data_IF_622968544994
#
_entry.id   IF_622968544994
#
_cell.length_a   1.000
_cell.length_b   1.000
_cell.length_c   1.000
_cell.angle_alpha   90.00
_cell.angle_beta   90.00
_cell.angle_gamma   90.00
#
_symmetry.space_group_name_H-M   'P 1'
#
loop_
_entity.id
_entity.type
_entity.pdbx_description
1 polymer ?
#
# COMPACT_ATOMS: atom_id res chain seq x y z
N UNK A 1 18.57 -4.45 17.26
CA UNK A 1 16.92 -4.83 17.40
C UNK A 1 16.16 -3.65 17.25
N UNK A 2 16.57 -3.39 15.61
CA UNK A 2 16.02 -2.38 15.17
C UNK A 2 14.06 -2.30 15.61
N UNK A 3 13.33 -1.31 16.02
CA UNK A 3 12.03 -1.64 16.21
C UNK A 3 11.54 -1.13 14.61
N UNK A 4 10.69 -2.80 14.10
CA UNK A 4 9.88 -3.09 13.23
C UNK A 4 8.82 -1.46 13.10
N UNK A 5 9.03 -0.54 12.24
CA UNK A 5 7.94 0.36 12.05
C UNK A 5 7.50 1.49 12.72
N UNK A 6 8.60 2.05 13.24
CA UNK A 6 8.66 3.63 14.44
C UNK A 6 8.74 4.87 13.19
N UNK A 7 8.81 4.39 12.05
CA UNK A 7 9.01 5.63 11.09
C UNK A 7 8.09 5.70 9.84
N UNK A 8 7.06 4.49 9.92
CA UNK A 8 5.97 4.44 9.27
C UNK A 8 4.99 5.37 9.87
N UNK A 9 4.30 6.16 8.58
CA UNK A 9 3.09 6.65 8.61
C UNK A 9 1.95 6.23 7.50
N UNK A 10 0.68 6.13 8.08
CA UNK A 10 -0.45 5.96 6.52
C UNK A 10 -0.87 7.24 6.31
N UNK A 11 -1.52 7.67 5.07
CA UNK A 11 -2.55 8.36 4.91
C UNK A 11 -3.83 7.64 4.37
N UNK A 12 -4.82 8.20 5.25
CA UNK A 12 -6.14 6.71 4.74
C UNK A 12 -7.02 8.42 4.17
N UNK A 13 -7.98 8.12 3.46
CA UNK A 13 -9.47 9.15 3.38
C UNK A 13 -9.92 9.11 4.66
N UNK A 14 -10.66 10.46 5.19
CA UNK A 14 -11.36 10.34 6.01
C UNK A 14 -12.91 9.55 5.84
N UNK A 15 -13.07 8.97 6.96
CA UNK A 15 -14.32 7.75 7.18
C UNK A 15 -15.72 9.65 7.24
N UNK A 16 -16.42 9.38 5.85
CA UNK A 16 -17.42 10.72 6.14
C UNK A 16 -18.82 10.29 7.13
N UNK A 17 -18.57 9.18 7.86
CA UNK A 17 -19.85 8.47 8.48
C UNK A 17 -18.81 8.42 10.18
N UNK A 18 -18.88 10.01 10.68
CA UNK A 18 -18.37 9.58 12.07
C UNK A 18 -19.29 9.78 12.91
N UNK A 19 -19.49 8.39 13.65
CA UNK A 19 -20.37 8.29 14.75
C UNK A 19 -22.19 8.98 14.10
N UNK A 20 -22.09 8.51 12.92
CA UNK A 20 -23.36 8.38 12.11
C UNK A 20 -23.82 9.66 11.89
N UNK A 21 -22.98 10.54 11.64
CA UNK A 21 -23.14 12.14 11.37
C UNK A 21 -22.18 12.41 10.28
N UNK A 22 -22.82 12.69 8.79
CA UNK A 22 -22.09 13.21 7.92
C UNK A 22 -21.04 14.32 8.22
N UNK A 23 -19.68 14.23 8.48
CA UNK A 23 -19.19 15.44 8.87
C UNK A 23 -18.53 16.39 8.07
N UNK A 24 -18.23 16.13 6.40
CA UNK A 24 -17.72 16.67 5.72
C UNK A 24 -18.60 16.02 4.17
N UNK A 25 -19.41 16.72 3.68
CA UNK A 25 -19.80 16.54 2.04
C UNK A 25 -18.70 16.68 0.77
N UNK A 26 -18.06 17.13 1.00
CA UNK A 26 -16.89 17.42 0.26
C UNK A 26 -15.31 16.94 0.34
N UNK A 27 -15.81 15.71 0.44
CA UNK A 27 -14.44 14.56 0.75
C UNK A 27 -13.82 14.32 -0.99
N UNK A 28 -12.38 15.10 -1.12
CA UNK A 28 -11.70 14.42 -2.36
C UNK A 28 -10.96 13.21 -1.81
N UNK A 29 -11.14 12.71 -3.33
CA UNK A 29 -10.44 11.56 -2.97
C UNK A 29 -8.72 11.79 -2.58
N UNK A 30 -8.12 10.42 -2.30
CA UNK A 30 -6.51 10.60 -2.30
C UNK A 30 -6.30 9.94 -3.73
N UNK A 31 -5.23 10.70 -4.25
CA UNK A 31 -4.70 10.70 -5.52
C UNK A 31 -3.01 10.02 -5.36
N UNK A 32 -2.70 9.71 -7.00
CA UNK A 32 -1.38 9.26 -6.86
C UNK A 32 -0.70 10.49 -6.92
N UNK A 33 -1.39 11.93 -7.17
CA UNK A 33 -0.87 13.27 -7.61
C UNK A 33 -0.23 13.82 -5.81
N UNK A 34 -1.14 13.06 -5.00
CA UNK A 34 -0.64 13.63 -3.89
C UNK A 34 0.32 12.44 -3.28
N UNK A 35 0.78 11.13 -3.77
CA UNK A 35 1.52 10.42 -3.14
C UNK A 35 2.86 11.01 -3.75
N UNK A 36 2.68 11.49 -5.52
CA UNK A 36 4.29 12.50 -5.56
C UNK A 36 4.62 13.29 -4.95
N UNK A 37 3.27 14.71 -4.70
CA UNK A 37 3.64 15.81 -3.80
C UNK A 37 4.25 15.29 -2.34
N UNK A 38 4.09 14.32 -1.98
CA UNK A 38 4.78 13.86 -0.96
C UNK A 38 6.30 13.94 -0.73
N UNK A 39 6.38 13.00 -2.06
CA UNK A 39 7.72 12.76 -2.69
C UNK A 39 8.34 14.56 -3.03
N UNK A 40 8.21 15.01 -2.35
CA UNK A 40 9.24 16.47 -2.82
C UNK A 40 10.40 16.80 -1.93
N UNK A 41 11.54 16.58 -1.89
CA UNK A 41 12.15 16.60 -1.23
C UNK A 41 12.56 17.98 -0.33
N UNK A 42 12.18 19.32 -1.03
CA UNK A 42 12.31 20.52 -0.44
C UNK A 42 10.77 20.94 0.42
N UNK A 43 9.61 20.47 -0.16
CA UNK A 43 8.36 20.74 0.50
C UNK A 43 8.39 19.46 1.56
N UNK A 44 9.34 18.69 1.84
CA UNK A 44 8.88 17.00 2.56
C UNK A 44 10.58 16.44 3.15
N UNK A 45 11.32 17.44 3.74
CA UNK A 45 12.76 17.23 4.14
C UNK A 45 12.62 15.93 5.00
N UNK A 46 12.08 15.63 5.50
CA UNK A 46 12.02 14.81 6.74
C UNK A 46 11.14 13.16 6.11
N UNK A 47 10.35 13.10 5.06
CA UNK A 47 9.74 12.26 4.24
C UNK A 47 10.81 11.52 3.51
N UNK A 48 11.34 10.47 3.34
CA UNK A 48 12.17 9.42 2.90
C UNK A 48 11.43 8.52 1.45
N UNK A 49 10.24 8.77 1.11
CA UNK A 49 9.65 8.44 0.73
C UNK A 49 7.96 8.21 0.74
N UNK A 50 7.10 8.25 -0.41
CA UNK A 50 5.83 8.12 -0.34
C UNK A 50 5.54 7.05 -1.82
N UNK A 51 4.48 5.63 -1.17
CA UNK A 51 3.93 4.57 -2.29
C UNK A 51 2.38 5.10 -2.02
N UNK A 52 1.53 5.23 -3.65
CA UNK A 52 0.03 5.38 -2.97
C UNK A 52 -0.31 3.69 -3.16
N UNK A 53 -1.22 3.31 -2.51
CA UNK A 53 -1.55 1.75 -2.64
C UNK A 53 -3.25 2.05 -3.03
N UNK A 54 -3.98 1.04 -4.24
CA UNK A 54 -4.80 0.74 -4.60
C UNK A 54 -5.05 -0.70 -4.23
N UNK A 55 -6.13 -0.66 -3.69
CA UNK A 55 -6.64 -1.95 -2.94
C UNK A 55 -7.80 -2.53 -3.45
N UNK A 56 -8.17 -3.76 -3.78
CA UNK A 56 -9.14 -3.82 -4.14
C UNK A 56 -9.62 -5.45 -3.56
N UNK A 57 -10.68 -5.65 -3.02
CA UNK A 57 -10.88 -7.58 -2.79
C UNK A 57 -10.43 -8.43 -4.47
N UNK A 58 -9.97 -9.43 -4.28
CA UNK A 58 -9.89 -10.56 -5.48
C UNK A 58 -9.79 -11.84 -5.25
N UNK A 59 -10.65 -12.57 -6.33
CA UNK A 59 -10.21 -14.24 -6.32
C UNK A 59 -8.98 -14.75 -7.20
N UNK A 60 -7.99 -14.62 -6.34
CA UNK A 60 -7.20 -15.62 -7.08
C UNK A 60 -6.91 -17.27 -7.26
N UNK A 61 -6.57 -17.34 -8.88
CA UNK A 61 -6.73 -19.04 -8.95
C UNK A 61 -5.73 -19.46 -9.55
N UNK A 62 -4.96 -20.62 -9.20
CA UNK A 62 -3.99 -21.13 -10.37
C UNK A 62 -4.61 -22.63 -10.38
N UNK A 63 -4.25 -23.29 -11.47
CA UNK A 63 -5.04 -24.70 -11.63
C UNK A 63 -6.55 -24.72 -11.31
N UNK A 64 -6.25 -25.78 -10.29
CA UNK A 64 -7.71 -25.75 -9.73
C UNK A 64 -7.41 -25.81 -8.55
N UNK A 65 -6.95 -24.57 -7.77
CA UNK A 65 -6.86 -23.94 -6.70
C UNK A 65 -7.30 -22.67 -6.69
N UNK A 66 -8.09 -21.67 -5.93
CA UNK A 66 -8.77 -20.31 -5.72
C UNK A 66 -8.35 -20.13 -4.34
N UNK A 67 -8.51 -18.48 -4.13
CA UNK A 67 -7.78 -18.01 -2.91
C UNK A 67 -8.77 -16.53 -3.04
N UNK A 68 -9.63 -16.56 -1.91
CA UNK A 68 -10.04 -14.81 -2.47
C UNK A 68 -8.88 -13.93 -1.08
N UNK A 69 -8.76 -12.91 -1.67
CA UNK A 69 -7.40 -11.97 -1.21
C UNK A 69 -7.78 -10.73 -1.71
N UNK A 70 -6.85 -9.84 -1.15
CA UNK A 70 -6.93 -8.23 -2.23
C UNK A 70 -5.64 -8.71 -2.59
N UNK A 71 -5.51 -7.52 -3.68
CA UNK A 71 -4.61 -7.09 -4.68
C UNK A 71 -4.28 -5.68 -4.34
N UNK A 72 -2.62 -5.07 -3.98
CA UNK A 72 -2.30 -3.67 -3.89
C UNK A 72 -1.31 -3.54 -5.34
N UNK A 73 -1.99 -2.25 -5.78
CA UNK A 73 -1.62 -2.04 -6.90
C UNK A 73 -0.85 -0.78 -6.01
N UNK A 74 0.82 -0.58 -6.05
CA UNK A 74 1.41 0.27 -5.49
C UNK A 74 2.36 0.48 -6.77
N UNK A 75 3.67 1.19 -5.99
CA UNK A 75 5.44 1.43 -6.79
C UNK A 75 5.92 0.76 -6.16
N UNK A 76 7.28 0.29 -6.35
CA UNK A 76 8.47 -0.31 -5.94
C UNK A 76 8.44 0.00 -4.78
N UNK A 77 9.12 1.04 -4.44
CA UNK A 77 8.87 1.96 -3.13
C UNK A 77 8.59 1.55 -1.89
N UNK A 78 7.37 1.03 -2.37
CA UNK A 78 6.53 0.31 -1.17
C UNK A 78 7.00 -0.51 -0.04
N UNK A 79 7.84 -1.73 -1.26
CA UNK A 79 8.56 -2.71 -0.17
C UNK A 79 9.61 -2.56 0.60
N UNK A 80 10.47 -0.93 0.00
CA UNK A 80 11.17 -0.77 1.45
C UNK A 80 10.42 0.44 2.49
N UNK A 81 9.34 1.14 1.95
CA UNK A 81 8.89 2.01 3.36
C UNK A 81 8.01 1.38 4.03
N UNK A 82 7.39 -0.04 3.29
CA UNK A 82 6.85 -0.79 4.78
C UNK A 82 7.61 -1.89 4.97
N UNK A 83 8.87 -1.90 4.87
CA UNK A 83 9.89 -3.20 5.30
C UNK A 83 8.95 -4.37 4.95
N UNK A 84 9.06 -4.87 3.60
CA UNK A 84 8.29 -6.17 3.49
C UNK A 84 9.54 -6.60 2.35
N UNK A 85 10.12 -7.45 3.07
CA UNK A 85 11.02 -8.19 2.25
C UNK A 85 10.43 -9.57 1.34
N UNK A 86 10.91 -9.65 0.52
CA UNK A 86 11.11 -10.92 0.04
C UNK A 86 11.93 -12.34 0.76
N UNK A 87 10.99 -12.99 0.70
CA UNK A 87 12.08 -14.90 1.13
C UNK A 87 12.39 -15.70 0.12
N UNK A 88 11.63 -15.65 -1.12
CA UNK A 88 12.12 -16.09 -2.54
C UNK A 88 11.89 -15.16 -3.68
N UNK A 89 12.68 -15.12 -4.52
CA UNK A 89 12.53 -14.14 -6.34
C UNK A 89 13.05 -13.22 -6.06
N UNK A 90 12.47 -12.22 -6.52
CA UNK A 90 12.67 -10.58 -6.20
C UNK A 90 11.49 -9.80 -6.39
N UNK A 91 11.80 -8.42 -6.38
CA UNK A 91 10.72 -7.50 -6.08
C UNK A 91 10.30 -6.72 -8.19
N UNK A 92 9.41 -6.34 -8.18
CA UNK A 92 8.92 -5.41 -9.01
C UNK A 92 10.03 -4.22 -9.33
N UNK A 93 10.30 -3.61 -10.29
CA UNK A 93 10.74 -2.58 -10.52
C UNK A 93 10.27 -1.29 -11.17
N UNK A 94 10.68 -0.22 -11.68
CA UNK A 94 10.32 0.73 -11.97
C UNK A 94 10.07 0.91 -13.59
N UNK A 95 11.10 -0.30 -14.36
CA UNK A 95 10.66 -0.39 -15.22
C UNK A 95 9.74 -1.16 -15.78
N UNK A 96 9.21 -2.24 -14.68
CA UNK A 96 8.28 -3.00 -14.56
C UNK A 96 6.49 -2.29 -14.55
N UNK A 97 7.07 -1.16 -13.48
CA UNK A 97 5.36 0.06 -13.34
C UNK A 97 5.19 0.77 -14.77
N UNK A 98 6.32 1.11 -15.53
CA UNK A 98 6.15 2.29 -16.43
C UNK A 98 5.71 1.26 -17.64
N UNK A 99 5.99 0.00 -17.79
CA UNK A 99 5.76 -0.75 -18.71
C UNK A 99 3.92 -1.77 -18.37
N UNK A 100 3.61 -1.77 -16.93
CA UNK A 100 2.58 -2.08 -16.79
C UNK A 100 2.43 -3.34 -16.68
N UNK A 101 3.39 -4.10 -16.36
CA UNK A 101 3.90 -5.45 -16.69
C UNK A 101 2.76 -6.19 -15.23
N UNK A 102 2.45 -7.46 -15.98
CA UNK A 102 1.57 -8.05 -15.06
C UNK A 102 2.30 -9.01 -13.98
N UNK A 103 3.17 -8.71 -13.30
CA UNK A 103 3.84 -9.62 -12.38
C UNK A 103 3.51 -9.13 -11.11
N UNK A 104 3.68 -9.97 -10.23
CA UNK A 104 3.20 -10.43 -8.95
C UNK A 104 4.21 -10.45 -7.59
N UNK A 105 4.30 -9.92 -6.57
CA UNK A 105 4.74 -10.62 -5.16
C UNK A 105 3.94 -10.43 -4.76
N UNK A 106 3.51 -12.42 -4.24
CA UNK A 106 2.35 -12.78 -2.82
C UNK A 106 3.15 -12.79 -2.03
N UNK A 107 1.74 -12.77 -1.14
CA UNK A 107 2.54 -12.99 0.93
C UNK A 107 2.12 -14.74 1.04
N UNK A 108 2.92 -15.26 1.89
CA UNK A 108 2.79 -16.53 2.12
C UNK A 108 1.73 -17.14 2.80
N UNK A 109 0.84 -16.41 2.82
CA UNK A 109 -0.98 -17.21 2.40
C UNK A 109 -1.07 -17.65 1.37
N UNK A 110 -1.00 -16.52 0.73
CA UNK A 110 -1.33 -16.69 -1.11
C UNK A 110 -0.95 -17.86 -1.47
N UNK A 111 0.55 -18.09 -0.94
CA UNK A 111 1.71 -19.01 -2.01
C UNK A 111 1.14 -20.34 -1.19
N UNK A 112 0.91 -20.57 -0.10
CA UNK A 112 0.18 -21.93 0.71
C UNK A 112 -1.25 -22.11 0.03
N UNK A 113 -2.04 -21.20 0.39
CA UNK A 113 -3.34 -21.46 -0.38
C UNK A 113 -3.08 -22.02 -2.02
N UNK A 114 -2.27 -21.40 -2.93
CA UNK A 114 -2.53 -21.40 -4.57
C UNK A 114 -1.69 -22.50 -4.54
N UNK A 115 -0.42 -22.91 -3.81
CA UNK A 115 1.10 -23.55 -4.30
C UNK A 115 1.47 -24.22 -2.86
N UNK A 116 0.75 -25.02 -2.22
CA UNK A 116 0.57 -25.74 -1.31
C UNK A 116 2.30 -26.87 -1.29
N UNK A 117 2.60 -27.24 -2.66
CA UNK A 117 3.46 -28.18 -2.82
C UNK A 117 4.61 -27.64 -3.91
N UNK A 118 4.19 -26.88 -4.42
CA UNK A 118 4.83 -26.50 -5.46
C UNK A 118 5.44 -25.07 -5.31
N UNK A 119 6.99 -24.91 -5.61
CA UNK A 119 7.47 -23.61 -6.07
C UNK A 119 6.23 -22.10 -6.81
N UNK A 120 5.86 -21.31 -6.86
CA UNK A 120 4.82 -20.00 -7.34
C UNK A 120 5.87 -19.49 -7.86
N UNK A 121 6.96 -19.26 -8.02
CA UNK A 121 7.93 -18.22 -8.91
C UNK A 121 7.86 -19.04 -10.64
N UNK A 122 7.85 -17.92 -10.98
CA UNK A 122 7.47 -17.93 -12.54
C UNK A 122 6.23 -18.51 -13.14
N UNK A 123 5.39 -18.86 -11.83
CA UNK A 123 3.98 -19.61 -12.36
C UNK A 123 3.27 -18.09 -12.49
N UNK A 124 2.01 -18.77 -13.24
CA UNK A 124 0.96 -17.34 -12.87
C UNK A 124 -0.45 -17.99 -12.40
N UNK A 125 -1.00 -16.57 -11.84
CA UNK A 125 -2.21 -16.84 -11.26
C UNK A 125 -3.05 -15.84 -11.92
N UNK A 126 -4.54 -15.79 -11.24
CA UNK A 126 -5.90 -15.29 -12.60
C UNK A 126 -6.56 -14.65 -11.10
N UNK A 127 -6.01 -13.44 -11.10
CA UNK A 127 -7.15 -12.43 -10.22
C UNK A 127 -7.96 -11.66 -10.55
N UNK A 128 -9.29 -12.20 -10.44
CA UNK A 128 -10.59 -11.85 -10.90
C UNK A 128 -10.51 -11.98 -12.91
N UNK A 129 -10.07 -12.98 -12.92
CA UNK A 129 -9.28 -13.40 -14.64
C UNK A 129 -8.52 -12.79 -15.32
N UNK A 130 -7.79 -12.03 -14.71
CA UNK A 130 -6.37 -11.14 -14.92
C UNK A 130 -5.38 -12.64 -15.01
N UNK A 131 -4.36 -12.42 -15.84
CA UNK A 131 -3.01 -13.46 -15.33
C UNK A 131 -2.20 -12.28 -15.11
N UNK A 132 -1.38 -12.87 -13.72
CA UNK A 132 0.03 -11.92 -13.27
C UNK A 132 1.10 -13.57 -12.97
N UNK A 133 2.13 -12.82 -13.13
CA UNK A 133 3.11 -14.13 -13.10
C UNK A 133 3.87 -13.56 -11.71
N UNK A 134 4.04 -14.95 -11.09
CA UNK A 134 4.62 -14.41 -9.86
C UNK A 134 6.20 -14.04 -9.87
N UNK A 135 6.87 -13.49 -9.60
CA UNK A 135 7.87 -13.09 -9.48
C UNK A 135 8.64 -13.07 -8.32
N UNK A 136 7.76 -12.93 -7.03
CA UNK A 136 8.34 -13.32 -5.83
C UNK A 136 7.32 -13.64 -4.09
N UNK A 137 7.86 -13.92 -3.54
CA UNK A 137 6.87 -14.29 -2.45
C UNK A 137 7.73 -13.64 -1.04
N UNK A 138 6.63 -12.59 -0.44
CA UNK A 138 7.23 -11.97 0.86
C UNK A 138 7.39 -12.72 1.70
N UNK A 139 8.15 -12.27 2.52
CA UNK A 139 8.73 -13.00 3.90
C UNK A 139 7.29 -13.02 4.85
N UNK A 140 7.32 -13.76 5.73
CA UNK A 140 5.91 -13.61 6.45
C UNK A 140 6.33 -12.87 7.83
N UNK A 141 5.59 -12.19 7.98
CA UNK A 141 5.03 -10.64 8.82
C UNK A 141 4.40 -11.12 10.11
N UNK A 142 3.59 -12.13 9.64
CA UNK A 142 2.90 -12.69 11.30
C UNK A 142 1.82 -11.38 11.36
N UNK A 143 0.61 -11.41 12.22
CA UNK A 143 -0.04 -10.74 13.28
C UNK A 143 -1.31 -11.28 13.63
N UNK A 144 -1.29 -10.60 14.53
CA UNK A 144 -2.02 -10.91 15.51
C UNK A 144 -3.60 -10.81 15.63
N UNK A 145 -4.14 -9.88 14.45
CA UNK A 145 -5.21 -8.98 14.31
C UNK A 145 -5.74 -8.70 12.90
N UNK A 146 -4.63 -8.66 12.01
CA UNK A 146 -4.84 -8.85 10.69
C UNK A 146 -3.64 -9.47 9.93
N UNK A 147 -4.34 -10.17 8.75
CA UNK A 147 -3.31 -11.18 7.78
C UNK A 147 -2.36 -10.67 6.94
N UNK A 148 -1.38 -9.61 7.50
CA UNK A 148 -0.22 -9.18 6.45
C UNK A 148 0.23 -10.11 5.38
N UNK A 149 -0.21 -11.44 5.56
CA UNK A 149 0.77 -12.14 4.53
C UNK A 149 -0.35 -12.70 3.23
N UNK A 150 -1.49 -12.28 3.38
CA UNK A 150 -2.89 -12.25 2.84
C UNK A 150 -3.07 -10.95 2.07
N UNK A 151 -2.20 -11.81 0.78
CA UNK A 151 -2.02 -10.14 0.07
C UNK A 151 -1.21 -10.96 -1.29
N UNK A 152 -1.61 -10.07 -2.65
CA UNK A 152 -1.16 -10.43 -3.66
C UNK A 152 -0.76 -8.67 -4.31
N UNK A 153 0.54 -8.64 -4.66
CA UNK A 153 1.24 -7.08 -4.72
C UNK A 153 1.94 -7.10 -6.40
N UNK A 154 1.43 -5.96 -6.86
CA UNK A 154 1.65 -5.49 -8.28
C UNK A 154 1.84 -4.34 -8.65
N UNK A 155 2.74 -4.18 -9.78
CA UNK A 155 2.97 -2.69 -10.23
C UNK A 155 1.37 -1.96 -9.90
N UNK A 156 1.16 -0.95 -9.69
CA UNK A 156 0.10 0.04 -10.17
C UNK A 156 -0.65 0.21 -10.93
N UNK A 157 0.49 0.78 -12.20
CA UNK A 157 -0.27 0.83 -13.75
C UNK A 157 -0.65 -0.84 -14.10
N UNK A 158 0.02 -1.94 -13.73
CA UNK A 158 -0.38 -3.17 -14.06
C UNK A 158 -2.46 -3.87 -13.75
N UNK A 159 -2.20 -3.11 -12.20
CA UNK A 159 -3.79 -3.12 -11.37
C UNK A 159 -4.28 -2.11 -12.07
N UNK A 160 -4.19 -0.69 -12.53
CA UNK A 160 -5.40 0.07 -12.93
C UNK A 160 -5.52 -0.38 -14.17
N UNK A 161 -4.74 -0.60 -14.76
CA UNK A 161 -5.14 -0.89 -16.57
C UNK A 161 -6.03 -2.40 -16.43
N UNK A 162 -6.15 -3.52 -15.67
CA UNK A 162 -6.77 -4.47 -16.32
C UNK A 162 -7.83 -4.73 -14.70
N UNK A 163 -7.27 -4.47 -13.48
CA UNK A 163 -8.66 -4.50 -12.83
C UNK A 163 -9.61 -3.69 -12.23
N UNK A 164 -9.23 -2.34 -11.93
CA UNK A 164 -9.60 -1.35 -11.12
C UNK A 164 -9.80 -0.09 -12.03
N UNK A 165 -9.05 0.15 -12.73
CA UNK A 165 -9.22 1.76 -13.65
C UNK A 165 -8.53 2.29 -13.01
N UNK A 166 -8.17 3.56 -13.30
CA UNK A 166 -7.35 4.76 -12.77
C UNK A 166 -8.54 5.76 -11.71
N UNK A 167 -8.32 6.34 -11.05
CA UNK A 167 -8.97 7.15 -9.91
C UNK A 167 -8.33 7.19 -8.58
N UNK A 168 -9.09 7.47 -7.49
CA UNK A 168 -8.18 7.45 -5.84
C UNK A 168 -7.45 6.19 -5.78
N UNK A 169 -6.34 6.54 -4.82
CA UNK A 169 -5.85 5.41 -4.00
C UNK A 169 -6.38 5.31 -2.62
N UNK A 170 -6.47 3.82 -2.00
CA UNK A 170 -6.59 3.24 -1.16
C UNK A 170 -6.21 3.80 0.19
N UNK A 171 -4.84 4.22 0.20
CA UNK A 171 -4.01 4.65 1.18
C UNK A 171 -2.77 5.40 0.52
N UNK A 172 -1.83 5.77 0.99
CA UNK A 172 -0.48 6.33 0.71
C UNK A 172 0.19 5.83 1.99
N UNK A 173 1.45 4.94 1.79
CA UNK A 173 2.44 5.01 2.59
C UNK A 173 3.51 5.75 2.71
N UNK A 174 3.78 6.18 3.84
CA UNK A 174 4.98 7.22 4.16
C UNK A 174 6.01 6.60 5.08
N UNK A 175 7.05 6.93 4.56
CA UNK A 175 8.03 6.76 5.78
C UNK A 175 9.33 8.16 6.11
N UNK A 176 8.90 8.39 7.48
CA UNK A 176 9.64 9.02 7.28
C UNK A 176 11.60 9.05 7.39
N UNK A 177 12.15 9.75 7.81
CA UNK A 177 13.87 9.64 7.15
C UNK A 177 14.22 8.99 8.43
N UNK A 178 13.79 9.19 9.66
CA UNK A 178 13.99 9.10 10.55
C UNK A 178 12.78 8.84 11.90
N UNK A 179 12.72 7.84 13.14
CA UNK A 179 11.94 7.41 14.03
C UNK A 179 12.09 9.04 14.82
N UNK A 180 12.92 9.83 14.81
CA UNK A 180 12.99 11.00 15.44
C UNK A 180 12.22 11.99 14.29
N UNK A 181 12.11 12.10 13.47
CA UNK A 181 11.47 13.04 12.59
C UNK A 181 10.23 12.74 12.23
N UNK A 182 9.31 11.43 12.64
CA UNK A 182 8.38 11.25 12.37
C UNK A 182 6.77 12.23 12.95
N UNK A 183 7.64 13.38 13.72
CA UNK A 183 6.29 13.89 14.24
C UNK A 183 6.66 15.31 12.74
N UNK A 184 8.15 15.34 12.40
CA UNK A 184 8.29 16.36 11.79
C UNK A 184 7.34 16.26 10.08
N UNK A 185 7.56 14.62 9.44
CA UNK A 185 7.21 14.16 8.41
C UNK A 185 5.69 14.29 8.35
N UNK A 186 4.95 13.39 9.79
CA UNK A 186 3.70 14.02 9.76
C UNK A 186 3.15 15.34 9.71
N UNK A 187 3.68 16.24 10.09
CA UNK A 187 3.03 17.68 9.94
C UNK A 187 3.30 17.80 8.30
N UNK A 188 4.85 17.71 8.02
CA UNK A 188 4.79 17.81 6.23
C UNK A 188 3.57 17.24 5.36
N UNK A 189 3.39 16.23 5.68
CA UNK A 189 2.56 15.17 4.96
C UNK A 189 1.23 16.18 4.90
N UNK A 190 0.93 16.47 6.34
CA UNK A 190 -0.43 17.15 6.69
C UNK A 190 -0.65 18.56 5.81
N UNK A 191 0.42 19.10 5.86
CA UNK A 191 0.58 20.70 5.17
C UNK A 191 0.38 20.67 3.78
N UNK A 192 1.20 19.70 3.31
CA UNK A 192 1.23 19.31 1.82
C UNK A 192 -0.29 19.08 1.52
N UNK A 193 -1.41 17.94 2.30
CA UNK A 193 -2.17 17.31 1.39
C UNK A 193 -3.43 17.97 1.80
N UNK A 194 -2.87 19.18 3.06
CA UNK A 194 -4.49 20.73 3.44
C UNK A 194 -4.35 21.76 2.55
N UNK A 195 -3.05 22.06 1.58
CA UNK A 195 -2.76 22.68 0.52
C UNK A 195 -3.31 22.26 -0.38
N UNK A 196 -3.31 21.06 -1.12
CA UNK A 196 -3.46 20.50 -2.29
C UNK A 196 -5.50 19.79 -2.14
N UNK A 197 -5.68 19.87 -1.09
CA UNK A 197 -7.04 19.37 -0.75
C UNK A 197 -8.09 20.68 -0.25
N UNK A 198 -7.04 21.91 -0.57
CA UNK A 198 -7.73 22.95 0.58
C UNK A 198 -8.51 22.67 1.74
N UNK A 199 -7.86 22.40 2.40
CA UNK A 199 -8.55 21.79 3.64
C UNK A 199 -8.03 22.57 4.76
N UNK A 200 -7.90 22.08 6.30
CA UNK A 200 -7.82 22.67 7.18
C UNK A 200 -8.42 22.12 8.59
N UNK A 201 -7.43 21.99 9.94
CA UNK A 201 -7.17 20.91 10.77
C UNK A 201 -8.80 20.50 10.97
N UNK A 202 -9.81 21.48 11.26
CA UNK A 202 -11.37 21.20 11.11
C UNK A 202 -12.40 21.08 9.71
N UNK A 203 -11.22 20.83 8.36
CA UNK A 203 -12.51 20.14 7.14
C UNK A 203 -11.47 19.37 6.55
N UNK A 204 -10.61 18.51 7.27
CA UNK A 204 -9.75 17.31 6.10
C UNK A 204 -10.65 16.64 5.69
N UNK A 205 -10.38 15.60 4.70
CA UNK A 205 -10.83 14.49 4.16
C UNK A 205 -9.75 13.31 3.94
N UNK A 206 -8.59 13.33 4.53
CA UNK A 206 -7.62 12.28 4.99
C UNK A 206 -7.26 12.79 6.63
N UNK A 207 -7.11 11.20 6.88
CA UNK A 207 -6.48 11.05 8.36
C UNK A 207 -4.62 10.86 7.95
N UNK A 208 -3.93 11.10 9.08
CA UNK A 208 -2.38 11.02 8.62
C UNK A 208 -2.02 10.28 9.93
N UNK A 209 -1.77 8.83 10.16
CA UNK A 209 -1.31 8.37 11.47
C UNK A 209 -0.27 7.49 11.79
N UNK A 210 0.59 7.81 12.64
CA UNK A 210 1.88 6.81 12.87
C UNK A 210 1.32 5.45 13.59
N UNK A 211 1.86 4.45 12.69
CA UNK A 211 1.62 3.26 12.85
C UNK A 211 2.36 2.72 14.85
N UNK A 212 3.07 3.41 15.31
CA UNK A 212 3.18 3.17 16.51
C UNK A 212 2.28 3.84 17.20
N UNK A 213 1.64 4.60 16.78
CA UNK A 213 -0.14 5.23 17.72
C UNK A 213 -0.85 4.19 17.87
N UNK A 214 -0.55 3.00 17.34
CA UNK A 214 -1.47 2.32 17.41
C UNK A 214 -1.53 1.00 18.27
N UNK A 215 -0.27 0.91 18.85
CA UNK A 215 0.21 -0.05 19.20
C UNK A 215 0.13 0.19 20.25
N UNK A 216 -0.14 1.78 20.66
CA UNK A 216 0.01 2.42 22.25
C UNK A 216 -1.01 2.21 22.95
N UNK A 217 -2.13 2.04 22.16
CA UNK A 217 -3.69 2.14 22.44
C UNK A 217 -4.40 0.52 22.23
N UNK A 218 -3.91 -0.12 22.23
CA UNK A 218 -4.33 -1.70 22.29
C UNK A 218 -3.83 -2.00 23.63
#
# INVERSE_FOLDING_TARGET
IQSLGSNLLYVTPENPNRDGEIVNPSVQELTVDDAIALNDPVRAPDIAGAAPERRTAVTCTSEDRSHSTQIVGTWPSFFSITNSPVSAGAYFNNADELSARRITVIGSTVAESLFPESDPLGRQIACNGVPFTVVGVQAEKGGAFANPDDVVIAPLSAVENSITGYGEVSAISVQASSSETTDDAEGQAIAILDERHGTTEGTRDFEVFNQASLLDTA
#
